data_IF_691250273133
#
_entry.id   IF_691250273133
#
_cell.length_a   1.000
_cell.length_b   1.000
_cell.length_c   1.000
_cell.angle_alpha   90.00
_cell.angle_beta   90.00
_cell.angle_gamma   90.00
#
_symmetry.space_group_name_H-M   'P 1'
#
loop_
_entity.id
_entity.type
_entity.pdbx_description
1 polymer ?
2 polymer ?
#
# COMPACT_ATOMS: atom_id res chain seq x y z
N UNK A 9 -4.45 5.93 -8.42
CA UNK A 9 -4.98 4.58 -8.75
C UNK A 9 -3.82 3.59 -8.91
N UNK A 10 -3.44 2.94 -7.84
CA UNK A 10 -2.31 1.97 -7.93
C UNK A 10 -2.84 0.55 -7.70
N UNK A 11 -1.99 -0.44 -7.80
CA UNK A 11 -2.44 -1.84 -7.58
C UNK A 11 -1.44 -2.56 -6.68
N UNK A 12 -1.91 -3.22 -5.65
CA UNK A 12 -0.97 -3.93 -4.74
C UNK A 12 -0.45 -5.20 -5.41
N UNK A 13 0.72 -5.14 -5.99
CA UNK A 13 1.30 -6.34 -6.64
C UNK A 13 1.04 -7.57 -5.77
N UNK A 14 1.05 -7.39 -4.48
CA UNK A 14 0.82 -8.55 -3.57
C UNK A 14 0.06 -8.11 -2.33
N UNK A 15 -0.50 -9.05 -1.61
CA UNK A 15 -1.23 -8.68 -0.36
C UNK A 15 -0.20 -8.21 0.66
N UNK A 16 -0.29 -6.99 1.10
CA UNK A 16 0.71 -6.49 2.08
C UNK A 16 0.19 -6.63 3.51
N UNK A 17 0.96 -7.23 4.37
CA UNK A 17 0.53 -7.39 5.79
C UNK A 17 1.03 -6.19 6.59
N UNK A 18 0.14 -5.40 7.12
CA UNK A 18 0.56 -4.21 7.91
C UNK A 18 1.72 -4.59 8.84
N UNK A 19 2.71 -3.76 8.93
CA UNK A 19 3.87 -4.06 9.82
C UNK A 19 3.73 -3.24 11.11
N UNK A 20 3.02 -2.15 11.05
CA UNK A 20 2.84 -1.30 12.26
C UNK A 20 1.39 -0.83 12.34
N UNK A 21 1.08 0.01 13.29
CA UNK A 21 -0.32 0.51 13.42
C UNK A 21 -0.48 1.78 12.58
N UNK A 22 0.27 1.90 11.52
CA UNK A 22 0.16 3.12 10.67
C UNK A 22 -0.10 2.73 9.21
N UNK A 23 0.22 1.52 8.83
CA UNK A 23 0.00 1.09 7.42
C UNK A 23 -1.24 0.19 7.33
N UNK A 24 -1.80 0.07 6.17
CA UNK A 24 -2.99 -0.81 6.00
C UNK A 24 -2.60 -2.02 5.15
N UNK A 25 -3.03 -3.19 5.53
CA UNK A 25 -2.68 -4.39 4.73
C UNK A 25 -3.59 -4.48 3.51
N UNK A 26 -3.03 -4.74 2.35
CA UNK A 26 -3.89 -4.84 1.14
C UNK A 26 -3.73 -6.23 0.52
N UNK A 27 -4.43 -6.50 -0.55
CA UNK A 27 -4.34 -7.84 -1.20
C UNK A 27 -3.79 -7.69 -2.62
N UNK A 28 -3.53 -8.78 -3.28
CA UNK A 28 -3.00 -8.70 -4.67
C UNK A 28 -4.13 -8.34 -5.62
N UNK A 29 -4.01 -7.23 -6.30
CA UNK A 29 -5.09 -6.82 -7.25
C UNK A 29 -6.00 -5.80 -6.58
N UNK A 30 -5.78 -5.52 -5.32
CA UNK A 30 -6.64 -4.53 -4.62
C UNK A 30 -6.24 -3.12 -5.04
N UNK A 31 -7.20 -2.30 -5.38
CA UNK A 31 -6.87 -0.91 -5.81
C UNK A 31 -6.54 -0.07 -4.57
N UNK A 32 -5.61 0.85 -4.70
CA UNK A 32 -5.25 1.70 -3.54
C UNK A 32 -5.10 3.15 -4.00
N UNK A 33 -5.90 4.04 -3.48
CA UNK A 33 -5.80 5.47 -3.89
C UNK A 33 -4.54 6.09 -3.27
N UNK A 34 -3.44 6.03 -3.97
CA UNK A 34 -2.18 6.61 -3.42
C UNK A 34 -2.46 8.04 -2.93
N UNK A 35 -1.71 8.49 -1.97
CA UNK A 35 -1.92 9.87 -1.45
C UNK A 35 -0.60 10.63 -1.47
N UNK A 36 0.31 10.28 -0.61
CA UNK A 36 1.62 10.97 -0.59
C UNK A 36 2.73 9.98 -0.96
N UNK A 37 3.41 10.22 -2.04
CA UNK A 37 4.49 9.28 -2.46
C UNK A 37 5.83 10.02 -2.46
N UNK A 38 6.08 10.83 -1.47
CA UNK A 38 7.37 11.57 -1.42
C UNK A 38 8.06 11.32 -0.07
N UNK A 39 7.40 10.66 0.83
CA UNK A 39 8.02 10.39 2.16
C UNK A 39 9.21 9.45 1.99
N UNK A 40 9.19 8.62 0.98
CA UNK A 40 10.32 7.68 0.75
C UNK A 40 9.80 6.42 0.06
N UNK A 41 10.08 5.27 0.62
CA UNK A 41 9.60 4.01 0.00
C UNK A 41 8.22 3.65 0.55
N UNK A 42 7.65 4.51 1.35
CA UNK A 42 6.30 4.22 1.91
C UNK A 42 5.35 5.37 1.58
N UNK A 43 4.27 5.09 0.91
CA UNK A 43 3.30 6.16 0.55
C UNK A 43 1.99 5.95 1.31
N UNK A 44 1.20 6.97 1.45
CA UNK A 44 -0.09 6.82 2.17
C UNK A 44 -1.19 6.44 1.18
N UNK A 45 -1.73 5.26 1.29
CA UNK A 45 -2.80 4.85 0.34
C UNK A 45 -4.14 4.80 1.06
N UNK A 46 -5.21 5.09 0.36
CA UNK A 46 -6.55 5.06 1.01
C UNK A 46 -7.41 3.99 0.33
N UNK A 47 -7.83 3.00 1.07
CA UNK A 47 -8.67 1.93 0.47
C UNK A 47 -10.08 2.46 0.22
N UNK A 48 -10.62 2.23 -0.95
CA UNK A 48 -11.99 2.73 -1.25
C UNK A 48 -13.02 1.66 -0.86
N UNK A 49 -12.60 0.43 -0.79
CA UNK A 49 -13.55 -0.66 -0.42
C UNK A 49 -14.11 -0.39 0.98
N UNK A 50 -13.26 -0.25 1.96
CA UNK A 50 -13.75 0.01 3.34
C UNK A 50 -13.74 1.51 3.61
N UNK A 51 -12.74 2.21 3.14
CA UNK A 51 -12.68 3.68 3.37
C UNK A 51 -11.73 3.97 4.54
N UNK A 52 -10.66 3.24 4.64
CA UNK A 52 -9.70 3.48 5.75
C UNK A 52 -8.37 3.97 5.18
N UNK A 53 -7.53 4.54 6.00
CA UNK A 53 -6.22 5.04 5.49
C UNK A 53 -5.09 4.17 6.05
N UNK A 54 -3.99 4.10 5.37
CA UNK A 54 -2.86 3.27 5.88
C UNK A 54 -1.68 3.35 4.90
N UNK A 55 -0.52 3.68 5.39
CA UNK A 55 0.66 3.76 4.50
C UNK A 55 0.80 2.44 3.75
N UNK A 56 1.75 2.35 2.85
CA UNK A 56 1.92 1.08 2.08
C UNK A 56 3.33 1.04 1.49
N UNK A 57 3.88 -0.15 1.42
CA UNK A 57 5.22 -0.36 0.85
C UNK A 57 5.15 -0.27 -0.68
N UNK A 58 5.99 0.53 -1.27
CA UNK A 58 5.96 0.69 -2.75
C UNK A 58 6.42 -0.59 -3.46
N UNK A 59 7.17 -1.43 -2.80
CA UNK A 59 7.64 -2.67 -3.47
C UNK A 59 6.48 -3.65 -3.61
N UNK A 60 5.41 -3.44 -2.89
CA UNK A 60 4.25 -4.37 -3.00
C UNK A 60 3.16 -3.74 -3.86
N UNK A 61 3.38 -2.54 -4.34
CA UNK A 61 2.35 -1.88 -5.20
C UNK A 61 2.99 -1.48 -6.52
N UNK A 62 2.19 -1.11 -7.48
CA UNK A 62 2.74 -0.70 -8.80
C UNK A 62 1.78 0.28 -9.48
N UNK A 63 2.34 1.23 -10.18
CA UNK A 63 1.56 2.26 -10.89
C UNK A 63 0.99 1.69 -12.20
N UNK A 64 -0.29 1.47 -12.25
CA UNK A 64 -0.90 0.92 -13.49
C UNK A 64 -1.16 2.06 -14.48
C UNK B 1 9.29 -0.48 13.15
N UNK B 2 8.73 -1.29 12.27
C UNK B 2 5.10 2.47 8.62
N UNK B 3 5.45 3.34 7.71
C UNK B 3 8.98 4.72 7.57
N UNK B 4 9.93 3.81 7.54
C UNK B 4 11.97 0.60 5.59
N UNK B 5 12.43 -0.50 6.12
CA UNK B 5 12.90 -1.64 5.32
C UNK B 5 11.72 -2.42 4.74
N UNK B 6 11.37 -2.16 3.50
CA UNK B 6 10.23 -2.89 2.88
C UNK B 6 10.37 -4.39 3.17
N UNK B 7 9.28 -5.10 3.04
CA UNK B 7 9.25 -6.55 3.29
C UNK B 7 9.84 -7.30 2.09
N UNK B 8 9.99 -8.59 2.25
CA UNK B 8 10.54 -9.46 1.19
C UNK B 8 9.48 -9.69 0.11
N UNK B 9 9.72 -9.21 -1.08
CA UNK B 9 8.72 -9.40 -2.17
C UNK B 9 8.48 -10.89 -2.40
N UNK B 10 7.31 -11.18 -2.91
CA UNK B 10 6.88 -12.55 -3.22
C UNK B 10 7.52 -13.02 -4.54
N UNK B 11 8.16 -14.16 -4.57
#
# INVERSE_FOLDING_TARGET
GSHMGGVTTFVALYDYESRTETDLSFKKGERLQIVNNTEGDWWLAHSLTTGQTGYIPSNYVAPS
XXXXPLPPLPX
#
